data_IF_672639758958
#
_entry.id   IF_672639758958
#
_cell.length_a   1.000
_cell.length_b   1.000
_cell.length_c   1.000
_cell.angle_alpha   90.00
_cell.angle_beta   90.00
_cell.angle_gamma   90.00
#
_symmetry.space_group_name_H-M   'P 1'
#
loop_
_entity.id
_entity.type
_entity.pdbx_description
1 polymer ?
#
# COMPACT_ATOMS: atom_id res chain seq x y z
N UNK A 1 -14.37 2.51 14.04
CA UNK A 1 -12.91 2.15 13.19
C UNK A 1 -12.76 1.59 12.34
N UNK A 2 -11.76 1.51 11.02
CA UNK A 2 -11.67 0.01 10.89
C UNK A 2 -11.48 -0.81 11.38
N UNK A 3 -10.13 -0.97 12.27
CA UNK A 3 -9.84 -1.91 13.22
C UNK A 3 -11.23 -2.73 14.06
N UNK A 4 -12.10 -1.66 14.32
CA UNK A 4 -13.59 -2.12 15.70
C UNK A 4 -14.33 -2.96 14.64
N UNK A 5 -14.46 -2.29 12.93
CA UNK A 5 -15.09 -3.57 12.17
C UNK A 5 -14.61 -4.83 11.84
N UNK A 6 -13.07 -4.94 11.89
CA UNK A 6 -12.50 -5.99 11.47
C UNK A 6 -12.41 -7.03 12.68
N UNK A 7 -12.73 -6.24 13.40
CA UNK A 7 -13.29 -7.27 14.69
C UNK A 7 -14.56 -7.70 14.62
N UNK A 8 -15.68 -6.80 14.05
CA UNK A 8 -16.84 -7.79 14.16
C UNK A 8 -16.83 -8.17 12.98
N UNK A 9 -16.92 -8.13 12.17
CA UNK A 9 -16.81 -9.15 10.82
C UNK A 9 -15.99 -10.42 10.88
N UNK A 10 -14.91 -10.33 11.41
CA UNK A 10 -13.86 -11.43 11.68
C UNK A 10 -13.72 -12.07 12.83
N UNK A 11 -14.42 -11.51 13.86
CA UNK A 11 -13.72 -11.98 15.34
C UNK A 11 -12.64 -11.70 16.10
N UNK A 12 -11.63 -10.97 15.29
CA UNK A 12 -10.33 -10.65 15.45
C UNK A 12 -9.43 -9.16 14.92
N UNK A 13 -8.95 -8.24 15.42
CA UNK A 13 -8.04 -7.58 14.71
C UNK A 13 -6.76 -8.08 13.69
N UNK A 14 -6.77 -7.30 12.77
CA UNK A 14 -5.61 -7.98 11.77
C UNK A 14 -4.46 -8.62 12.17
N UNK A 15 -3.61 -9.10 11.92
CA UNK A 15 -2.32 -9.96 12.35
C UNK A 15 -1.18 -8.68 12.25
N UNK A 16 -1.27 -7.91 10.81
CA UNK A 16 -0.51 -7.15 10.47
C UNK A 16 -0.69 -6.00 9.62
N UNK A 17 -0.25 -4.60 9.80
CA UNK A 17 -0.90 -4.10 9.24
C UNK A 17 0.31 -3.45 7.68
N UNK A 18 0.32 -3.14 6.79
CA UNK A 18 1.03 -2.82 5.54
C UNK A 18 0.61 -1.72 5.22
N UNK A 19 1.98 -0.06 5.12
CA UNK A 19 1.36 1.05 5.28
C UNK A 19 2.16 1.36 3.61
N UNK A 20 1.81 2.12 2.79
CA UNK A 20 2.86 2.48 1.95
C UNK A 20 3.41 3.48 2.47
N UNK A 21 5.09 3.91 2.51
CA UNK A 21 5.92 4.64 3.04
C UNK A 21 5.94 6.11 2.54
N UNK A 22 5.99 6.56 3.03
CA UNK A 22 5.78 8.51 2.38
C UNK A 22 7.21 8.73 2.15
N UNK A 23 7.78 9.18 0.58
CA UNK A 23 8.81 9.23 0.51
C UNK A 23 8.94 11.13 1.04
N UNK A 24 10.06 11.55 1.44
CA UNK A 24 10.66 12.63 1.97
C UNK A 24 11.28 13.35 0.42
N UNK A 25 11.53 13.02 -0.34
CA UNK A 25 11.21 13.96 -1.45
C UNK A 25 10.34 14.59 -1.95
N UNK A 26 9.44 13.87 -1.35
CA UNK A 26 7.76 14.81 -1.52
C UNK A 26 8.37 16.20 -1.10
N UNK A 27 8.70 16.07 0.04
CA UNK A 27 9.09 17.40 1.16
C UNK A 27 10.37 18.48 0.47
N UNK A 28 11.06 17.94 -0.02
CA UNK A 28 12.31 18.66 -1.15
C UNK A 28 11.69 18.93 -2.31
N UNK A 29 10.75 19.03 -3.09
CA UNK A 29 9.81 19.01 -3.99
C UNK A 29 8.40 20.15 -4.05
N UNK A 30 9.07 21.07 -2.43
CA UNK A 30 7.77 21.87 -2.07
C UNK A 30 8.63 23.41 -3.04
N UNK A 31 9.37 23.67 -3.87
CA UNK A 31 9.98 24.50 -4.89
C UNK A 31 9.41 24.41 -5.91
N UNK A 32 8.01 23.22 -6.29
CA UNK A 32 7.51 23.20 -7.63
C UNK A 32 6.55 23.57 -7.53
N UNK A 33 5.90 23.74 -6.81
CA UNK A 33 4.19 24.43 -7.60
C UNK A 33 3.57 23.27 -6.41
N UNK A 34 4.05 22.44 -4.64
CA UNK A 34 3.01 22.09 -4.09
C UNK A 34 3.43 22.37 -3.13
N UNK A 35 1.79 22.72 -2.43
CA UNK A 35 1.50 23.46 -1.01
C UNK A 35 2.13 23.26 0.15
N UNK A 36 2.41 23.56 0.78
CA UNK A 36 2.78 22.67 2.07
C UNK A 36 2.13 22.13 2.79
N UNK A 37 1.04 21.73 2.71
CA UNK A 37 0.12 21.56 3.00
C UNK A 37 -0.29 19.92 2.20
N UNK A 38 -0.21 20.13 0.96
CA UNK A 38 -0.05 19.13 0.14
C UNK A 38 1.02 18.20 0.59
N UNK A 39 2.08 18.10 0.86
CA UNK A 39 3.10 17.70 1.57
C UNK A 39 3.17 16.91 2.98
N UNK A 40 2.40 17.44 3.89
CA UNK A 40 2.53 16.87 5.37
C UNK A 40 0.75 16.37 6.06
N UNK A 41 -0.01 16.59 5.22
CA UNK A 41 -1.24 15.95 5.17
C UNK A 41 -1.07 13.91 5.46
N UNK A 42 -0.58 13.60 4.11
CA UNK A 42 0.11 12.16 4.25
C UNK A 42 1.19 11.92 5.13
N UNK A 43 1.74 12.38 5.63
CA UNK A 43 2.53 12.62 7.03
C UNK A 43 1.73 12.10 8.23
N UNK A 44 0.77 12.89 8.48
CA UNK A 44 -0.41 13.12 9.34
C UNK A 44 -1.23 12.20 9.50
N UNK A 45 -1.44 11.77 8.56
CA UNK A 45 -2.68 10.61 7.97
C UNK A 45 -1.57 9.80 8.67
N UNK A 46 -0.73 9.38 8.10
CA UNK A 46 0.37 8.48 8.52
C UNK A 46 0.35 8.13 9.83
N UNK A 47 0.77 8.72 10.68
CA UNK A 47 0.71 9.35 12.09
C UNK A 47 -0.29 8.39 12.98
N UNK A 48 -1.03 9.66 12.33
CA UNK A 48 -2.38 8.85 13.01
C UNK A 48 -2.82 7.36 12.93
N UNK A 49 -2.79 6.69 12.17
CA UNK A 49 -2.84 5.48 11.95
C UNK A 49 -1.36 4.74 12.04
N UNK A 50 -0.52 4.95 12.56
CA UNK A 50 0.27 4.20 13.44
C UNK A 50 -0.02 4.28 14.56
N UNK A 51 -0.66 5.47 15.48
CA UNK A 51 -1.11 5.55 16.60
C UNK A 51 -2.07 4.78 17.27
N UNK A 52 -2.90 4.44 15.88
CA UNK A 52 -4.42 3.70 16.09
C UNK A 52 -3.47 2.20 16.47
N UNK A 53 -2.59 1.65 15.09
CA UNK A 53 -2.13 0.28 15.31
C UNK A 53 -1.62 -0.28 16.51
N UNK A 54 -0.68 1.14 17.17
CA UNK A 54 0.04 1.18 18.37
C UNK A 54 -1.27 0.72 19.52
N UNK A 55 -1.92 1.39 19.64
CA UNK A 55 -2.84 1.52 20.72
C UNK A 55 -4.12 -0.03 20.25
N UNK A 56 -4.13 -0.37 19.22
CA UNK A 56 -4.76 -1.60 19.42
C UNK A 56 -3.71 -2.69 19.25
N UNK A 57 -2.28 -2.59 19.49
CA UNK A 57 -1.67 -4.13 19.48
C UNK A 57 -1.17 -4.14 17.96
N UNK A 58 -1.81 -3.78 17.20
CA UNK A 58 -1.19 -4.05 15.48
C UNK A 58 -0.06 -3.53 15.12
N UNK A 59 0.79 -5.14 15.22
CA UNK A 59 2.08 -4.33 14.18
C UNK A 59 2.49 -4.17 12.82
N UNK A 60 2.84 -3.77 12.19
CA UNK A 60 2.76 -2.83 11.44
C UNK A 60 4.32 -2.85 10.59
N UNK A 61 4.39 -2.72 9.36
CA UNK A 61 5.76 -2.23 8.18
C UNK A 61 4.82 -0.87 7.20
N UNK A 62 6.00 -0.39 6.49
CA UNK A 62 6.14 0.27 5.35
C UNK A 62 6.77 -0.38 4.32
N UNK A 63 5.95 -0.06 3.35
CA UNK A 63 6.54 -0.37 1.85
C UNK A 63 6.86 0.45 0.59
N UNK A 64 7.68 0.92 0.31
CA UNK A 64 7.93 2.22 -0.44
C UNK A 64 6.76 1.79 -1.89
N UNK A 65 6.38 2.73 -2.76
CA UNK A 65 5.54 2.58 -3.33
C UNK A 65 6.22 1.71 -5.27
N UNK A 66 7.24 2.17 -5.37
CA UNK A 66 7.94 1.64 -6.63
C UNK A 66 8.15 -0.33 -5.94
N UNK A 67 8.77 -0.62 -4.58
CA UNK A 67 8.37 -1.67 -4.68
C UNK A 67 7.12 -2.60 -4.27
N UNK A 68 6.24 -2.35 -3.87
CA UNK A 68 4.83 -2.66 -4.22
C UNK A 68 4.41 -3.02 -5.65
N UNK A 69 4.35 -1.61 -6.34
CA UNK A 69 4.30 -1.60 -8.14
C UNK A 69 4.80 -2.74 -8.25
N UNK A 70 6.17 -2.96 -8.17
CA UNK A 70 7.60 -3.79 -9.42
C UNK A 70 6.87 -5.25 -8.35
N UNK A 71 6.18 -5.56 -7.43
CA UNK A 71 5.80 -6.75 -6.45
C UNK A 71 4.77 -7.00 -7.23
N UNK A 72 3.58 -6.07 -7.27
CA UNK A 72 2.02 -6.60 -7.61
C UNK A 72 1.93 -6.61 -9.40
N UNK A 73 2.33 -5.87 -9.96
CA UNK A 73 2.38 -5.80 -11.29
C UNK A 73 3.73 -7.14 -12.45
N UNK A 74 4.82 -6.63 -11.55
CA UNK A 74 5.98 -7.59 -11.86
C UNK A 74 6.97 -6.39 -12.73
N UNK A 75 8.26 -6.71 -12.77
CA UNK A 75 8.93 -5.98 -13.33
C UNK A 75 8.74 -5.80 -14.85
N UNK A 76 9.39 -4.28 -15.22
CA UNK A 76 9.19 -4.15 -16.50
C UNK A 76 7.62 -3.31 -16.81
N UNK A 77 6.62 -3.48 -15.80
CA UNK A 77 5.02 -3.31 -16.27
C UNK A 77 5.44 -1.80 -16.66
N UNK A 78 4.25 -1.65 -17.89
CA UNK A 78 4.17 -0.62 -18.02
C UNK A 78 2.72 0.18 -17.62
N UNK A 79 2.77 1.00 -16.91
CA UNK A 79 1.21 1.41 -16.76
C UNK A 79 0.55 2.19 -17.73
N UNK A 80 -0.78 2.44 -18.38
CA UNK A 80 -1.37 2.93 -18.82
C UNK A 80 -1.54 4.45 -18.74
N UNK A 81 -1.63 5.29 -19.75
CA UNK A 81 -0.92 6.83 -19.54
C UNK A 81 -2.48 7.43 -19.44
N UNK A 82 -2.20 8.31 -18.84
CA UNK A 82 -3.66 9.61 -18.72
C UNK A 82 -3.81 10.63 -19.69
N UNK A 83 -5.05 11.50 -19.72
CA UNK A 83 -5.15 12.39 -20.90
C UNK A 83 -3.72 13.30 -20.93
N UNK A 84 -3.05 13.36 -20.37
CA UNK A 84 -1.81 14.17 -20.16
C UNK A 84 -0.53 13.60 -20.32
N UNK A 85 -0.32 12.08 -20.75
CA UNK A 85 0.68 11.14 -21.27
C UNK A 85 1.60 10.56 -20.02
N UNK A 86 1.06 10.85 -18.64
CA UNK A 86 1.60 10.59 -17.22
C UNK A 86 1.13 9.17 -17.22
N UNK A 87 2.24 8.36 -16.55
CA UNK A 87 1.69 7.09 -16.14
C UNK A 87 0.69 7.12 -14.88
N UNK A 88 -0.53 6.07 -15.31
CA UNK A 88 -1.78 6.02 -14.67
C UNK A 88 -1.54 4.54 -13.54
N UNK A 89 -0.98 4.94 -12.36
CA UNK A 89 -0.46 4.00 -11.36
C UNK A 89 -2.42 3.27 -10.84
N UNK A 90 -2.94 4.75 -10.52
CA UNK A 90 -4.51 4.00 -10.28
C UNK A 90 -5.29 3.51 -10.84
N UNK A 91 -5.51 3.99 -12.24
CA UNK A 91 -6.38 2.49 -13.39
C UNK A 91 -5.61 1.33 -13.54
N UNK A 92 -4.42 1.72 -13.24
CA UNK A 92 -3.63 -0.10 -13.42
C UNK A 92 -4.11 -0.91 -12.47
N UNK A 93 -3.86 0.10 -10.84
CA UNK A 93 -4.76 -0.55 -9.79
C UNK A 93 -6.25 -1.44 -10.17
N UNK A 94 -6.38 -0.62 -10.65
CA UNK A 94 -8.22 -0.21 -10.38
C UNK A 94 -8.20 -1.79 -11.72
N UNK A 95 -7.71 -1.87 -12.67
CA UNK A 95 -7.94 -3.10 -13.87
C UNK A 95 -7.71 -4.12 -13.51
N UNK A 96 -6.59 -4.03 -12.24
CA UNK A 96 -5.86 -5.25 -12.50
C UNK A 96 -6.60 -6.27 -11.07
N UNK A 97 -7.40 -5.04 -9.87
CA UNK A 97 -8.25 -5.88 -9.02
C UNK A 97 -9.48 -6.45 -9.50
N UNK A 98 -10.05 -5.50 -10.68
CA UNK A 98 -11.27 -6.04 -11.16
C UNK A 98 -10.97 -7.35 -12.35
N UNK A 99 -9.79 -7.49 -12.61
CA UNK A 99 -9.15 -8.64 -13.08
C UNK A 99 -8.98 -9.79 -12.46
N UNK A 100 -9.14 -10.00 -10.77
CA UNK A 100 -8.72 -10.71 -9.94
C UNK A 100 -10.53 -10.79 -9.15
N UNK A 101 -11.58 -10.28 -9.59
CA UNK A 101 -12.64 -10.19 -9.06
C UNK A 101 -12.84 -9.49 -7.82
N UNK A 102 -12.16 -8.50 -7.67
CA UNK A 102 -12.25 -7.69 -6.43
C UNK A 102 -12.82 -6.64 -6.67
N UNK A 103 -14.33 -6.53 -5.54
CA UNK A 103 -14.98 -5.60 -6.15
C UNK A 103 -15.11 -4.44 -4.96
N UNK A 104 -14.54 -3.58 -6.11
CA UNK A 104 -13.83 -1.72 -5.88
C UNK A 104 -15.21 -0.80 -5.71
N UNK A 105 -15.34 -0.04 -4.65
CA UNK A 105 -16.33 0.99 -4.12
C UNK A 105 -16.84 1.78 -5.68
N UNK A 106 -17.70 2.27 -5.87
CA UNK A 106 -18.54 2.72 -6.98
C UNK A 106 -17.80 4.00 -6.95
N UNK A 107 -17.64 4.96 -5.41
CA UNK A 107 -17.00 6.07 -5.85
C UNK A 107 -15.76 6.11 -6.28
N UNK A 108 -15.37 6.76 -8.01
CA UNK A 108 -13.76 6.61 -8.25
C UNK A 108 -12.65 7.09 -7.11
N UNK A 109 -12.87 8.17 -6.33
CA UNK A 109 -11.73 8.84 -5.44
C UNK A 109 -11.39 7.46 -4.40
N UNK A 110 -12.50 6.82 -4.16
CA UNK A 110 -12.61 5.80 -2.83
C UNK A 110 -12.19 4.04 -3.82
N UNK A 111 -12.42 4.32 -4.77
CA UNK A 111 -12.08 3.12 -5.89
C UNK A 111 -10.31 3.41 -5.72
N UNK A 112 -9.84 4.45 -6.56
CA UNK A 112 -8.44 4.67 -6.48
C UNK A 112 -7.55 3.94 -5.15
N UNK A 113 -8.44 4.40 -4.00
CA UNK A 113 -7.30 4.27 -2.74
C UNK A 113 -7.36 2.66 -2.64
N UNK A 114 -8.61 2.01 -2.48
CA UNK A 114 -8.83 0.90 -2.01
C UNK A 114 -8.33 -0.12 -2.85
N UNK A 115 -8.12 0.11 -4.19
CA UNK A 115 -6.98 -0.75 -5.45
C UNK A 115 -5.41 -0.77 -4.88
N UNK A 116 -4.99 0.49 -4.57
CA UNK A 116 -3.78 0.38 -4.64
C UNK A 116 -3.67 -0.01 -2.98
N UNK A 117 -4.47 -0.05 -1.84
CA UNK A 117 -4.65 -0.32 -0.63
C UNK A 117 -4.88 -2.49 -1.03
N UNK A 118 -6.06 -2.68 -1.73
CA UNK A 118 -5.60 -3.67 -2.28
C UNK A 118 -4.06 -4.86 -2.74
N UNK A 119 -3.86 -4.09 -3.41
CA UNK A 119 -2.58 -4.23 -4.29
C UNK A 119 -1.09 -4.64 -3.11
N UNK A 120 -1.55 -3.67 -2.48
CA UNK A 120 -0.31 -3.74 -0.90
C UNK A 120 -0.52 -4.90 -0.35
N UNK A 121 -1.94 -4.92 -0.02
CA UNK A 121 -2.44 -6.65 0.50
C UNK A 121 -2.70 -7.66 0.06
N UNK A 122 -2.14 -7.56 -0.98
CA UNK A 122 -2.01 -9.14 -2.09
C UNK A 122 -0.75 -9.52 -1.96
N UNK A 123 0.53 -7.98 -2.03
CA UNK A 123 1.94 -8.63 -2.01
C UNK A 123 2.22 -8.91 -0.66
N UNK A 124 1.29 -8.52 0.25
CA UNK A 124 1.50 -9.41 1.57
C UNK A 124 1.52 -10.88 2.10
N UNK A 125 0.19 -11.27 1.23
CA UNK A 125 -1.09 -12.40 1.24
C UNK A 125 -0.17 -13.21 0.70
N UNK A 126 0.06 -12.55 -0.76
CA UNK A 126 1.29 -13.74 -1.95
C UNK A 126 2.18 -14.97 -1.32
N UNK A 127 2.93 -14.18 -0.16
CA UNK A 127 3.66 -15.31 0.64
C UNK A 127 2.78 -16.60 1.38
N UNK A 128 1.67 -16.38 1.50
CA UNK A 128 1.08 -17.13 2.27
C UNK A 128 -0.31 -18.19 1.11
N UNK A 129 -0.88 -17.44 0.04
CA UNK A 129 -1.73 -17.87 -0.30
C UNK A 129 -1.58 -17.96 -1.83
N UNK A 130 -0.01 -17.90 -2.36
CA UNK A 130 0.41 -18.56 -3.95
C UNK A 130 -0.29 -17.71 -4.75
N UNK A 131 -1.37 -16.58 -4.72
CA UNK A 131 -1.20 -15.94 -5.59
C UNK A 131 -0.47 -15.59 -6.94
N UNK A 132 0.74 -15.35 -6.53
CA UNK A 132 2.23 -14.75 -6.66
C UNK A 132 3.49 -15.64 -6.53
N UNK A 133 3.11 -16.68 -6.01
CA UNK A 133 4.16 -17.46 -5.78
C UNK A 133 5.45 -17.37 -7.24
N UNK A 134 6.50 -17.34 -6.22
CA UNK A 134 7.84 -17.56 -7.41
C UNK A 134 7.75 -16.05 -7.78
N UNK A 135 6.58 -15.23 -8.45
CA UNK A 135 6.92 -13.64 -8.30
C UNK A 135 7.18 -12.74 -7.60
N UNK A 136 7.15 -13.12 -6.52
CA UNK A 136 6.47 -12.09 -5.52
C UNK A 136 6.78 -12.47 -3.98
N UNK A 137 7.17 -13.64 -3.76
CA UNK A 137 7.40 -14.06 -2.66
C UNK A 137 8.77 -13.82 -2.62
N UNK A 138 9.64 -14.45 -2.84
CA UNK A 138 11.35 -13.71 -2.49
C UNK A 138 11.58 -12.16 -1.95
N UNK A 139 11.07 -11.48 -3.05
CA UNK A 139 10.87 -9.82 -3.05
C UNK A 139 10.25 -9.42 -1.51
N UNK A 140 8.99 -10.06 -1.00
CA UNK A 140 8.44 -9.43 -0.10
C UNK A 140 9.04 -9.86 1.07
N UNK A 141 9.71 -11.83 1.55
CA UNK A 141 10.22 -12.09 2.38
C UNK A 141 11.36 -11.69 2.57
N UNK A 142 12.38 -10.88 1.97
CA UNK A 142 13.86 -9.96 1.68
C UNK A 142 13.24 -8.57 2.46
N UNK A 143 12.35 -7.91 2.20
CA UNK A 143 11.45 -6.84 3.12
C UNK A 143 11.11 -7.32 4.18
N UNK A 144 10.65 -8.00 4.39
CA UNK A 144 10.36 -8.78 6.05
C UNK A 144 11.28 -9.06 6.88
N UNK A 145 12.59 -9.57 6.48
CA UNK A 145 14.00 -10.08 6.88
C UNK A 145 14.57 -8.66 7.13
N UNK A 146 14.56 -7.85 6.12
CA UNK A 146 15.09 -6.02 5.99
C UNK A 146 14.49 -5.50 7.77
N UNK A 147 13.46 -5.99 7.83
CA UNK A 147 12.56 -4.90 8.41
C UNK A 147 12.78 -5.99 9.76
N UNK A 148 12.91 -6.68 10.25
CA UNK A 148 13.22 -7.79 11.39
C UNK A 148 14.19 -7.59 12.41
N UNK A 149 15.86 -7.45 11.07
CA UNK A 149 16.75 -7.30 11.43
C UNK A 149 16.87 -5.91 12.15
N UNK A 150 16.35 -4.63 11.31
CA UNK A 150 15.82 -3.54 12.05
C UNK A 150 15.71 -3.29 13.29
N UNK A 151 14.50 -3.90 13.60
CA UNK A 151 13.97 -4.02 14.78
C UNK A 151 14.50 -5.06 15.99
N UNK A 152 15.52 -4.99 15.73
CA UNK A 152 16.45 -6.18 16.50
C UNK A 152 17.53 -5.52 16.96
N UNK A 153 18.25 -4.06 16.69
CA UNK A 153 19.09 -3.10 16.16
C UNK A 153 18.15 -2.30 17.11
#
# INVERSE_FOLDING_TARGET
TLLRQCKQDFGRYPDFAVLEQQIEAQASMAGRGQSFAGSIYPWIATSAIVATLANFKVPYGTIMPASWRKMFFGQGFKPPLDSKGKKDWKKAAIDECERLGINLPSKRALADDAAEACAIAICWASRDINLHAGRYRDPWMALLQQRNERSAA
#
